data_IF_280458678623
#
_entry.id   IF_280458678623
#
_cell.length_a   1.000
_cell.length_b   1.000
_cell.length_c   1.000
_cell.angle_alpha   90.00
_cell.angle_beta   90.00
_cell.angle_gamma   90.00
#
_symmetry.space_group_name_H-M   'P 1'
#
loop_
_entity.id
_entity.type
_entity.pdbx_description
1 polymer ?
#
# COMPACT_ATOMS: atom_id res chain seq x y z
N UNK A 1 -25.13 -1.45 8.19
CA UNK A 1 -23.12 -1.36 9.67
C UNK A 1 -22.41 -0.33 8.87
N UNK A 2 -21.25 0.17 9.68
CA UNK A 2 -20.19 0.98 9.34
C UNK A 2 -19.55 -0.25 8.45
N UNK A 3 -18.89 0.92 7.38
CA UNK A 3 -17.60 0.28 6.34
C UNK A 3 -16.62 -0.45 7.02
N UNK A 4 -16.04 -1.77 6.34
CA UNK A 4 -14.65 -2.06 7.09
C UNK A 4 -13.97 -1.69 6.67
N UNK A 5 -12.80 -1.04 6.81
CA UNK A 5 -11.43 -0.90 6.40
C UNK A 5 -10.32 -1.58 6.53
N UNK A 6 -9.35 -1.89 6.01
CA UNK A 6 -8.16 -2.43 5.97
C UNK A 6 -7.46 -1.97 7.04
N UNK A 7 -7.67 -0.78 7.11
CA UNK A 7 -7.27 0.19 8.44
C UNK A 7 -7.29 -0.59 9.69
N UNK A 8 -8.89 -0.75 9.59
CA UNK A 8 -9.37 -0.49 10.84
C UNK A 8 -9.35 -2.14 11.30
N UNK A 9 -9.02 -2.72 10.37
CA UNK A 9 -8.47 -4.16 10.66
C UNK A 9 -7.36 -4.69 10.68
N UNK A 10 -5.82 -4.15 10.52
CA UNK A 10 -4.99 -4.01 11.24
C UNK A 10 -4.94 -3.33 12.32
N UNK A 11 -5.31 -2.10 12.57
CA UNK A 11 -5.32 -1.66 14.32
C UNK A 11 -6.66 -2.65 15.10
N UNK A 12 -7.55 -3.30 14.82
CA UNK A 12 -7.88 -4.53 15.75
C UNK A 12 -7.25 -5.90 15.73
N UNK A 13 -6.00 -6.16 14.71
CA UNK A 13 -5.31 -7.08 15.10
C UNK A 13 -4.12 -7.13 15.32
N UNK A 14 -3.86 -5.52 15.43
CA UNK A 14 -2.72 -5.19 16.29
C UNK A 14 -2.45 -5.43 17.53
N UNK A 15 -3.62 -4.86 18.35
CA UNK A 15 -4.26 -5.08 20.03
C UNK A 15 -4.65 -6.33 20.42
N UNK A 16 -4.99 -7.35 19.40
CA UNK A 16 -5.25 -8.86 19.53
C UNK A 16 -4.23 -9.66 19.30
N UNK A 17 -3.29 -9.38 18.35
CA UNK A 17 -2.04 -10.18 18.13
C UNK A 17 -0.48 -9.25 17.86
N UNK A 18 -0.18 -8.41 19.03
CA UNK A 18 0.41 -7.58 18.96
C UNK A 18 1.92 -7.96 18.67
N UNK A 19 2.04 -9.07 19.07
CA UNK A 19 3.86 -9.83 19.06
C UNK A 19 3.74 -10.52 17.86
N UNK A 20 2.70 -11.98 17.34
CA UNK A 20 3.21 -12.46 16.30
C UNK A 20 3.47 -12.11 15.08
N UNK A 21 4.24 -12.59 14.25
CA UNK A 21 4.97 -12.26 12.79
C UNK A 21 3.64 -11.88 12.26
N UNK A 22 3.82 -10.46 11.55
CA UNK A 22 2.72 -10.04 10.26
C UNK A 22 3.56 -10.39 9.02
N UNK A 23 4.69 -9.57 9.51
CA UNK A 23 5.61 -10.10 7.90
C UNK A 23 6.93 -10.76 8.32
N UNK A 24 7.86 -11.53 7.21
CA UNK A 24 9.33 -11.69 7.46
C UNK A 24 9.82 -10.85 6.04
N UNK A 25 10.86 -10.38 6.41
CA UNK A 25 11.65 -9.26 5.43
C UNK A 25 13.04 -10.08 5.12
N UNK A 26 13.56 -10.48 4.11
CA UNK A 26 14.88 -10.65 3.55
C UNK A 26 15.63 -9.97 3.86
N UNK A 27 16.75 -10.03 4.89
CA UNK A 27 18.21 -9.50 4.33
C UNK A 27 19.03 -9.88 3.74
N UNK A 28 19.05 -9.43 2.63
CA UNK A 28 20.06 -9.68 1.87
C UNK A 28 21.77 -9.46 1.65
N UNK A 29 22.26 -10.28 1.65
CA UNK A 29 24.20 -10.05 1.81
C UNK A 29 24.15 -9.06 0.63
N UNK A 30 24.83 -7.74 0.37
CA UNK A 30 25.01 -6.72 -0.50
C UNK A 30 25.91 -7.10 -1.46
N UNK A 31 26.57 -8.45 -1.37
CA UNK A 31 27.51 -8.76 -2.35
C UNK A 31 27.47 -9.81 -2.95
N UNK A 32 26.63 -10.98 -1.94
CA UNK A 32 25.60 -11.68 -3.12
C UNK A 32 24.89 -11.77 -3.85
N UNK A 33 23.98 -10.78 -2.99
CA UNK A 33 22.23 -10.52 -3.09
C UNK A 33 21.42 -11.82 -2.21
N UNK A 34 22.12 -12.52 -2.12
CA UNK A 34 21.27 -13.98 -1.62
C UNK A 34 20.55 -13.85 -0.01
N UNK A 35 19.41 -14.37 0.30
CA UNK A 35 19.13 -14.11 1.15
C UNK A 35 19.85 -14.73 2.62
N UNK A 36 20.41 -13.58 3.37
CA UNK A 36 21.74 -14.12 4.79
C UNK A 36 20.86 -14.13 6.04
N UNK A 37 19.54 -13.37 6.31
CA UNK A 37 18.77 -13.54 7.29
C UNK A 37 17.26 -13.21 6.96
N UNK A 38 16.25 -13.17 7.75
CA UNK A 38 14.76 -12.98 7.75
C UNK A 38 14.62 -12.26 9.36
N UNK A 39 14.02 -10.71 8.61
CA UNK A 39 13.48 -9.76 9.63
C UNK A 39 12.95 -9.90 9.80
N UNK A 40 11.90 -9.74 11.32
CA UNK A 40 10.46 -10.11 11.62
C UNK A 40 9.97 -8.94 12.09
N UNK A 41 8.80 -8.19 11.35
CA UNK A 41 7.75 -7.48 11.51
C UNK A 41 6.68 -7.90 12.12
N UNK A 42 6.54 -7.34 13.61
CA UNK A 42 4.60 -7.98 14.00
C UNK A 42 4.12 -7.08 13.66
N UNK A 43 2.71 -7.14 14.36
CA UNK A 43 1.62 -6.32 13.90
C UNK A 43 1.67 -4.84 14.58
N UNK A 44 1.73 -5.37 16.00
CA UNK A 44 2.08 -3.72 16.16
C UNK A 44 3.36 -2.77 15.86
N UNK A 45 4.05 -3.10 15.27
CA UNK A 45 5.13 -2.71 14.60
C UNK A 45 4.67 -2.46 13.04
N UNK A 46 3.54 -3.11 12.60
CA UNK A 46 3.24 -2.90 11.60
C UNK A 46 2.46 -1.75 11.51
N UNK A 47 1.56 -1.86 12.14
CA UNK A 47 0.52 -0.86 12.96
C UNK A 47 1.31 0.42 12.93
N UNK A 48 2.17 0.79 14.18
CA UNK A 48 3.47 1.66 14.12
C UNK A 48 3.28 1.93 12.52
N UNK A 49 4.18 1.62 12.19
CA UNK A 49 4.78 1.88 11.02
C UNK A 49 4.09 2.74 9.82
N UNK A 50 2.59 2.12 9.66
CA UNK A 50 1.54 2.51 8.47
C UNK A 50 1.44 3.75 9.41
N UNK A 51 0.79 3.85 10.43
CA UNK A 51 0.14 5.47 11.12
C UNK A 51 1.76 6.37 11.24
N UNK A 52 2.70 5.60 10.93
CA UNK A 52 4.35 7.00 10.75
C UNK A 52 4.57 7.19 9.19
N UNK A 53 4.21 6.24 8.45
CA UNK A 53 4.46 6.32 7.18
C UNK A 53 3.16 7.59 6.48
N UNK A 54 1.74 7.46 7.41
CA UNK A 54 0.82 8.00 7.00
C UNK A 54 0.71 9.65 7.39
N UNK A 55 1.32 10.17 8.57
CA UNK A 55 2.01 11.28 8.71
C UNK A 55 2.86 11.91 8.54
N UNK A 56 3.94 11.09 7.62
CA UNK A 56 4.92 11.80 6.48
C UNK A 56 4.35 12.11 5.67
N UNK A 57 3.69 11.07 5.16
CA UNK A 57 3.08 11.55 3.90
C UNK A 57 1.87 12.46 4.00
N UNK A 58 1.07 12.81 4.65
CA UNK A 58 0.08 14.04 5.09
C UNK A 58 1.30 15.64 4.60
N UNK A 59 2.47 15.44 5.55
CA UNK A 59 3.28 16.48 5.79
C UNK A 59 3.71 16.80 4.37
N UNK A 60 4.30 15.49 3.56
CA UNK A 60 5.24 15.83 2.38
C UNK A 60 3.84 16.26 1.37
N UNK A 61 2.72 15.94 1.32
CA UNK A 61 1.74 15.99 0.29
C UNK A 61 0.84 17.33 0.07
N UNK A 62 0.65 17.92 1.80
CA UNK A 62 0.02 18.90 1.91
C UNK A 62 0.74 20.13 1.08
N UNK A 63 2.17 20.18 1.74
CA UNK A 63 2.54 21.85 0.57
C UNK A 63 2.15 21.98 -1.01
N UNK A 64 2.20 20.47 -1.27
CA UNK A 64 1.99 20.73 -2.80
C UNK A 64 0.36 20.48 -3.13
N UNK A 65 -0.58 20.96 -2.01
CA UNK A 65 -1.81 21.22 -1.97
C UNK A 65 -2.78 19.67 -2.66
N UNK A 66 -2.17 18.94 -2.11
CA UNK A 66 -2.55 17.44 -2.46
C UNK A 66 -3.52 16.84 -1.24
N UNK A 67 -4.82 17.48 -1.33
CA UNK A 67 -5.89 17.17 -0.38
C UNK A 67 -5.93 15.52 0.11
N UNK A 68 -6.84 15.38 0.99
CA UNK A 68 -6.98 14.14 1.57
C UNK A 68 -8.08 13.05 0.48
N UNK A 69 -8.22 12.25 0.18
CA UNK A 69 -8.81 11.43 -0.33
C UNK A 69 -8.35 11.58 -2.35
N UNK A 70 -6.82 12.10 -2.62
CA UNK A 70 -6.58 12.29 -3.64
C UNK A 70 -6.02 10.71 -4.06
N UNK A 71 -6.05 10.60 -5.60
CA UNK A 71 -5.33 9.51 -5.61
C UNK A 71 -3.53 9.63 -6.12
N UNK A 72 -2.84 9.08 -5.72
CA UNK A 72 -1.49 9.19 -5.64
C UNK A 72 -1.04 7.80 -6.14
N UNK A 73 -0.16 7.90 -7.42
CA UNK A 73 0.17 6.67 -8.27
C UNK A 73 1.51 6.55 -7.30
N UNK A 74 1.73 4.46 -6.92
CA UNK A 74 2.58 3.80 -6.85
C UNK A 74 3.15 3.19 -7.41
N UNK A 75 4.77 3.00 -7.65
CA UNK A 75 5.38 2.27 -8.82
C UNK A 75 6.48 1.92 -8.64
N UNK A 76 6.58 0.53 -8.23
CA UNK A 76 7.73 0.08 -7.79
C UNK A 76 9.18 -0.52 -9.15
N UNK A 77 8.42 -0.22 -10.38
CA UNK A 77 9.02 -0.66 -11.12
C UNK A 77 8.36 0.23 -12.55
N UNK A 78 9.17 1.84 -13.17
CA UNK A 78 8.75 2.06 -14.12
C UNK A 78 9.16 1.54 -15.35
N UNK A 79 7.73 1.02 -16.35
CA UNK A 79 7.70 1.10 -17.45
C UNK A 79 8.28 2.31 -18.09
N UNK A 80 8.07 2.36 -19.29
CA UNK A 80 8.26 3.93 -19.97
C UNK A 80 7.72 4.79 -19.34
N UNK A 81 8.42 5.86 -19.21
CA UNK A 81 7.75 7.45 -18.02
C UNK A 81 6.67 7.73 -19.09
N UNK A 82 6.34 7.80 -20.50
CA UNK A 82 5.47 8.15 -21.30
C UNK A 82 4.09 7.61 -20.89
N UNK A 83 4.14 6.49 -20.69
CA UNK A 83 3.14 5.33 -19.95
C UNK A 83 2.49 5.64 -18.85
N UNK A 84 3.64 5.90 -17.84
CA UNK A 84 3.09 6.10 -16.62
C UNK A 84 2.21 7.42 -16.34
N UNK A 85 3.03 8.54 -17.73
CA UNK A 85 1.95 9.90 -17.35
C UNK A 85 0.54 9.77 -18.03
N UNK A 86 0.66 8.91 -19.08
CA UNK A 86 -0.34 8.31 -19.57
C UNK A 86 -2.01 7.95 -18.41
N UNK A 87 -0.83 6.74 -18.20
CA UNK A 87 -1.86 6.11 -17.27
C UNK A 87 -2.70 7.25 -15.75
N UNK A 88 -1.25 8.17 -15.18
CA UNK A 88 -1.51 9.35 -14.01
C UNK A 88 -2.51 10.58 -14.30
N UNK A 89 -2.65 10.82 -15.51
CA UNK A 89 -3.61 11.58 -16.35
C UNK A 89 -5.19 11.23 -16.09
N UNK A 90 -5.04 9.72 -17.01
CA UNK A 90 -6.46 8.76 -16.98
C UNK A 90 -6.79 8.52 -15.47
N UNK A 91 -6.20 8.35 -14.80
CA UNK A 91 -6.35 8.04 -13.54
C UNK A 91 -6.96 9.40 -12.46
N UNK A 92 -6.67 10.49 -12.71
CA UNK A 92 -6.48 11.62 -11.90
C UNK A 92 -5.87 11.81 -11.28
N UNK A 93 -4.19 11.24 -11.40
CA UNK A 93 -3.96 11.47 -10.00
C UNK A 93 -2.96 12.76 -9.83
N UNK A 94 -2.64 13.35 -8.77
CA UNK A 94 -2.27 14.14 -8.01
C UNK A 94 -1.15 14.19 -7.93
N UNK A 95 -0.27 12.86 -7.52
CA UNK A 95 1.74 12.72 -6.94
C UNK A 95 2.01 11.48 -7.35
N UNK A 96 3.00 11.21 -7.46
CA UNK A 96 3.51 9.73 -7.89
C UNK A 96 4.84 9.65 -6.75
N UNK A 97 4.63 8.30 -5.94
CA UNK A 97 5.54 7.87 -5.18
C UNK A 97 6.55 6.84 -6.26
N UNK A 98 7.43 7.01 -6.45
CA UNK A 98 8.79 5.69 -7.11
C UNK A 98 9.90 5.54 -6.99
N UNK A 99 10.12 3.87 -7.09
CA UNK A 99 11.52 3.89 -7.13
C UNK A 99 12.64 4.08 -7.71
N UNK A 100 13.30 5.20 -7.67
CA UNK A 100 14.50 5.72 -8.12
C UNK A 100 15.70 4.74 -8.27
N UNK A 101 15.48 3.45 -7.98
CA UNK A 101 16.72 2.34 -8.20
C UNK A 101 16.69 1.89 -9.37
N UNK A 102 15.59 2.11 -10.21
CA UNK A 102 14.91 1.40 -11.66
C UNK A 102 16.16 2.49 -12.80
N UNK A 103 16.01 1.89 -13.84
CA UNK A 103 17.16 2.64 -15.08
C UNK A 103 16.22 3.62 -15.73
N UNK A 104 15.00 3.50 -15.37
CA UNK A 104 13.78 4.49 -16.03
C UNK A 104 13.55 5.55 -15.45
N UNK A 105 14.21 5.78 -14.02
CA UNK A 105 14.17 7.15 -13.31
C UNK A 105 14.45 8.58 -13.35
N UNK A 106 15.53 8.24 -14.47
CA UNK A 106 16.55 9.13 -15.20
C UNK A 106 15.54 10.12 -15.98
N UNK A 107 14.75 9.73 -16.19
CA UNK A 107 13.55 10.55 -17.39
C UNK A 107 12.17 11.01 -16.99
N UNK A 108 12.17 11.21 -15.08
CA UNK A 108 11.08 11.84 -14.49
C UNK A 108 10.33 13.49 -14.83
N UNK A 109 11.66 14.45 -15.19
CA UNK A 109 11.53 15.36 -15.47
C UNK A 109 10.60 16.32 -16.06
N UNK A 110 9.42 15.15 -16.73
CA UNK A 110 8.43 16.01 -17.37
C UNK A 110 6.96 14.97 -16.53
N UNK A 111 7.10 14.60 -15.38
CA UNK A 111 5.95 14.24 -15.26
C UNK A 111 5.03 15.59 -15.01
N UNK A 112 3.68 15.18 -15.19
CA UNK A 112 2.63 15.67 -15.13
C UNK A 112 2.00 16.33 -13.55
N UNK A 113 2.79 15.75 -12.60
CA UNK A 113 2.63 15.88 -11.37
C UNK A 113 3.80 15.91 -10.51
N UNK A 114 3.68 16.61 -9.38
CA UNK A 114 4.88 16.35 -8.14
C UNK A 114 5.31 14.31 -7.68
N UNK A 115 6.71 14.50 -7.72
CA UNK A 115 6.96 13.13 -7.34
C UNK A 115 8.04 13.16 -6.70
N UNK A 116 7.77 12.00 -5.89
CA UNK A 116 8.33 11.48 -4.71
C UNK A 116 9.33 10.50 -4.92
N UNK A 117 10.21 10.19 -3.74
CA UNK A 117 10.99 8.60 -3.42
C UNK A 117 10.19 8.05 -2.31
N UNK A 118 10.12 6.24 -2.21
CA UNK A 118 9.79 6.12 -1.00
C UNK A 118 10.44 6.42 0.01
N UNK A 119 10.53 6.42 0.95
CA UNK A 119 11.10 6.58 2.41
C UNK A 119 10.77 4.72 3.41
N UNK A 120 11.71 4.34 3.95
CA UNK A 120 11.61 3.48 4.52
C UNK A 120 11.16 3.88 5.91
N UNK A 121 9.97 3.32 6.70
CA UNK A 121 9.49 3.58 8.10
C UNK A 121 10.53 3.26 9.33
N UNK A 122 11.50 3.21 9.32
CA UNK A 122 12.46 3.44 9.96
C UNK A 122 13.40 4.65 10.11
N UNK A 123 13.44 5.30 8.70
CA UNK A 123 14.15 6.68 8.78
C UNK A 123 13.23 7.83 8.83
N UNK A 124 12.28 7.32 9.16
CA UNK A 124 11.49 8.47 9.34
C UNK A 124 11.06 8.85 11.12
N UNK A 125 11.02 10.11 11.41
CA UNK A 125 10.91 10.88 12.81
C UNK A 125 9.77 10.30 13.31
N UNK A 126 9.68 9.82 14.44
CA UNK A 126 8.45 9.70 15.19
C UNK A 126 7.61 11.27 15.24
N UNK A 127 6.56 11.33 15.01
CA UNK A 127 5.39 12.66 15.15
C UNK A 127 3.96 12.25 15.86
N UNK A 128 3.52 12.86 16.46
CA UNK A 128 2.77 13.21 17.18
C UNK A 128 1.65 13.75 16.24
N UNK A 129 1.73 14.49 14.92
CA UNK A 129 0.63 14.78 14.27
C UNK A 129 -0.57 13.81 14.18
N UNK A 130 -2.08 14.93 14.33
CA UNK A 130 -3.48 14.03 14.00
C UNK A 130 -3.62 13.71 12.75
N UNK A 131 -3.71 11.91 12.36
CA UNK A 131 -3.89 12.01 11.34
C UNK A 131 -5.54 12.37 11.36
N UNK A 132 -6.22 12.35 9.74
CA UNK A 132 -7.34 12.56 9.50
C UNK A 132 -8.47 11.47 10.02
N UNK A 133 -9.43 11.50 10.54
CA UNK A 133 -10.54 10.16 10.33
C UNK A 133 -10.81 9.96 8.59
N UNK A 134 -10.66 8.88 8.67
CA UNK A 134 -10.51 7.94 6.95
C UNK A 134 -12.16 7.36 7.38
N UNK A 135 -12.88 7.38 7.91
CA UNK A 135 -14.22 7.11 8.03
C UNK A 135 -15.29 8.26 8.02
N UNK A 136 -15.07 9.60 8.65
CA UNK A 136 -15.65 10.15 8.41
C UNK A 136 -16.55 10.97 7.04
N UNK A 137 -17.44 10.53 6.57
CA UNK A 137 -18.12 11.50 5.44
C UNK A 137 -17.43 10.39 4.31
N UNK A 138 -17.06 8.97 4.26
CA UNK A 138 -16.60 7.95 3.54
C UNK A 138 -17.86 7.35 3.36
N UNK A 139 -18.07 6.90 1.85
CA UNK A 139 -19.19 6.60 0.76
C UNK A 139 -18.66 5.59 0.68
N UNK A 140 -19.51 3.85 0.51
CA UNK A 140 -19.05 2.72 0.10
C UNK A 140 -18.97 2.31 -1.52
N UNK A 141 -19.34 3.62 -2.35
CA UNK A 141 -18.92 4.09 -3.69
C UNK A 141 -17.98 4.76 -3.83
N UNK A 142 -16.76 5.35 -2.68
CA UNK A 142 -16.11 5.83 -2.71
C UNK A 142 -14.43 5.01 -2.93
N UNK A 143 -13.57 5.66 -3.94
CA UNK A 143 -12.66 4.43 -4.74
C UNK A 143 -11.45 4.78 -3.41
N UNK A 144 -11.47 3.34 -3.08
CA UNK A 144 -9.98 2.92 -2.70
C UNK A 144 -8.87 2.86 -3.35
N UNK A 145 -8.52 2.12 -4.35
CA UNK A 145 -7.82 1.94 -5.24
C UNK A 145 -8.17 1.95 -6.50
N UNK A 146 -6.98 2.06 -7.44
CA UNK A 146 -6.55 1.50 -8.90
C UNK A 146 -5.84 0.84 -9.21
N UNK A 147 -6.15 -0.53 -9.54
CA UNK A 147 -5.52 -1.45 -9.99
C UNK A 147 -5.17 -1.19 -12.04
N UNK A 148 -3.89 -1.59 -12.47
CA UNK A 148 -3.62 -1.40 -13.48
C UNK A 148 -3.97 -2.81 -13.89
N UNK A 149 -4.09 -3.14 -15.10
CA UNK A 149 -4.29 -4.53 -15.74
C UNK A 149 -3.53 -4.58 -17.30
N UNK A 150 -3.10 -5.26 -17.65
CA UNK A 150 -2.21 -5.62 -19.15
C UNK A 150 -2.77 -5.01 -20.34
N UNK A 151 -4.27 -5.30 -19.84
CA UNK A 151 -5.42 -5.20 -20.92
C UNK A 151 -4.72 -5.83 -22.46
N UNK A 152 -5.26 -7.19 -22.25
CA UNK A 152 -4.52 -8.49 -23.40
C UNK A 152 -5.04 -7.78 -24.94
N UNK A 153 -6.36 -7.22 -24.90
CA UNK A 153 -7.36 -7.38 -26.12
C UNK A 153 -6.70 -5.77 -26.81
N UNK A 154 -6.94 -4.92 -25.72
CA UNK A 154 -5.78 -3.44 -26.13
C UNK A 154 -4.86 -2.65 -26.01
N UNK A 155 -3.85 -3.70 -25.79
CA UNK A 155 -2.45 -3.54 -25.43
C UNK A 155 -2.23 -2.35 -24.82
N UNK A 156 -3.15 -2.04 -24.22
CA UNK A 156 -2.85 -0.79 -23.45
C UNK A 156 -3.62 -0.96 -21.82
N UNK A 157 -3.14 -0.22 -20.85
CA UNK A 157 -3.03 -0.50 -19.57
C UNK A 157 -4.36 0.28 -19.51
N UNK A 158 -5.53 -0.93 -18.84
CA UNK A 158 -6.48 -0.66 -18.46
C UNK A 158 -7.03 -0.07 -16.52
N UNK A 159 -7.54 0.58 -16.24
CA UNK A 159 -7.78 1.07 -14.85
C UNK A 159 -9.14 0.36 -14.44
N UNK A 160 -8.86 -0.45 -13.49
CA UNK A 160 -9.63 -1.21 -12.14
C UNK A 160 -10.03 -0.42 -11.04
N UNK A 161 -10.90 0.05 -11.59
CA UNK A 161 -11.27 1.12 -10.12
C UNK A 161 -11.66 0.37 -8.79
N UNK A 162 -11.42 0.40 -7.93
CA UNK A 162 -11.66 -0.56 -6.67
C UNK A 162 -12.33 0.56 -5.51
N UNK A 163 -13.62 -0.04 -5.28
CA UNK A 163 -14.78 1.05 -3.99
C UNK A 163 -14.13 -0.13 -2.87
N UNK A 164 -14.61 1.27 -1.40
CA UNK A 164 -15.13 0.87 -0.35
C UNK A 164 -15.53 -0.58 -0.06
N UNK A 165 -16.49 -0.29 -0.60
CA UNK A 165 -17.86 -1.28 -0.65
C UNK A 165 -17.04 -3.03 -1.16
N UNK A 166 -16.15 -2.23 -2.45
CA UNK A 166 -15.47 -4.18 -2.72
C UNK A 166 -14.64 -4.32 -1.96
N UNK A 167 -13.61 -3.59 -1.35
CA UNK A 167 -12.49 -3.92 -0.26
C UNK A 167 -13.50 -4.48 0.90
N UNK A 168 -13.80 -3.98 1.31
CA UNK A 168 -15.23 -4.37 2.09
C UNK A 168 -15.58 -5.90 2.00
N UNK A 169 -16.08 -6.00 1.00
CA UNK A 169 -16.55 -7.28 0.72
C UNK A 169 -15.16 -8.46 0.52
N UNK A 170 -14.20 -7.93 0.14
CA UNK A 170 -13.14 -8.35 -0.48
C UNK A 170 -12.71 -8.93 1.66
N UNK A 171 -12.73 -8.38 2.49
CA UNK A 171 -12.11 -8.64 3.68
C UNK A 171 -13.45 -9.41 4.57
N UNK A 172 -14.58 -9.29 4.02
CA UNK A 172 -15.45 -10.22 4.50
C UNK A 172 -15.44 -11.81 4.46
N UNK A 173 -15.00 -11.97 2.90
CA UNK A 173 -15.29 -13.25 2.26
C UNK A 173 -13.83 -13.50 2.41
N UNK A 174 -13.03 -12.99 3.05
CA UNK A 174 -11.28 -13.55 3.24
C UNK A 174 -11.27 -13.85 4.81
N UNK A 175 -12.08 -13.24 5.57
CA UNK A 175 -12.24 -13.74 6.86
C UNK A 175 -13.14 -15.24 7.18
N UNK A 176 -14.13 -15.37 6.05
CA UNK A 176 -15.12 -16.51 6.31
C UNK A 176 -13.70 -17.92 5.39
N UNK A 177 -12.99 -17.52 4.26
CA UNK A 177 -12.19 -18.27 3.58
C UNK A 177 -11.02 -18.78 4.94
N UNK A 178 -10.60 -18.03 5.89
CA UNK A 178 -9.33 -17.94 6.87
C UNK A 178 -9.51 -18.45 8.13
N UNK A 179 -10.66 -18.92 7.98
CA UNK A 179 -11.97 -20.27 9.16
C UNK A 179 -10.84 -21.16 9.30
N UNK A 180 -9.75 -21.54 10.60
CA UNK A 180 -9.64 -22.46 10.12
C UNK A 180 -10.92 -24.28 10.06
N UNK A 181 -10.57 -25.10 9.21
CA UNK A 181 -11.56 -26.04 9.09
C UNK A 181 -11.55 -27.08 10.35
N UNK A 182 -10.03 -27.10 11.09
CA UNK A 182 -10.71 -28.00 12.48
C UNK A 182 -9.54 -26.96 13.01
N UNK A 183 -9.93 -26.55 14.55
CA UNK A 183 -8.89 -25.64 15.42
C UNK A 183 -7.75 -26.40 15.92
N UNK A 184 -7.80 -27.61 15.81
CA UNK A 184 -6.51 -28.23 16.47
C UNK A 184 -5.89 -28.84 15.65
N UNK A 185 -6.01 -28.76 14.15
CA UNK A 185 -5.27 -29.16 13.23
C UNK A 185 -4.84 -28.07 12.17
N UNK A 186 -3.42 -28.03 12.00
CA UNK A 186 -3.29 -26.71 10.99
C UNK A 186 -3.91 -27.38 9.33
N UNK A 187 -4.51 -26.34 8.25
CA UNK A 187 -4.82 -26.33 7.15
C UNK A 187 -4.26 -27.12 5.84
N UNK A 188 -2.77 -26.16 6.11
CA UNK A 188 -1.89 -26.72 5.54
C UNK A 188 -0.39 -27.25 5.71
N UNK A 189 -0.34 -28.27 5.56
CA UNK A 189 1.26 -29.14 6.01
C UNK A 189 2.16 -28.13 5.31
N UNK A 190 2.88 -27.41 6.12
CA UNK A 190 4.04 -27.22 5.27
C UNK A 190 4.63 -28.23 5.41
N UNK A 191 5.03 -29.20 4.28
CA UNK A 191 6.18 -29.88 3.96
C UNK A 191 7.74 -29.35 3.39
N UNK A 192 8.17 -29.38 4.84
CA UNK A 192 9.78 -29.35 4.41
C UNK A 192 10.47 -30.03 3.97
#
# INVERSE_FOLDING_TARGET
MPIRLHLTVLANSAVTFASPPAFRLPILDTTTGTVHEWSVVTYEQFHSDVERVARYWMRQLQPDGIPHRSIVGLCARLPNPIVIFDIMNKAGSKALIFDASTSTANNMSGAPVPTYLPVAPSTIDPSDDLLPSLVDGLKGSDLFCIFLTSGSTSRQPKLLKCTYSWLDNIIAKAIVLDRRRNPERQDVTNSV
#
